data_IF_313016954206
#
_entry.id   IF_313016954206
#
_cell.length_a   1.000
_cell.length_b   1.000
_cell.length_c   1.000
_cell.angle_alpha   90.00
_cell.angle_beta   90.00
_cell.angle_gamma   90.00
#
_symmetry.space_group_name_H-M   'P 1'
#
loop_
_entity.id
_entity.type
_entity.pdbx_description
1 polymer ?
#
# COMPACT_ATOMS: atom_id res chain seq x y z
N UNK A 1 8.56 3.92 -32.98
CA UNK A 1 8.80 5.10 -32.02
C UNK A 1 8.61 4.22 -30.41
N UNK A 2 9.45 3.99 -29.61
CA UNK A 2 9.52 3.66 -28.08
C UNK A 2 7.96 4.31 -27.42
N UNK A 3 7.19 3.37 -26.64
CA UNK A 3 6.34 3.87 -25.73
C UNK A 3 6.98 4.39 -24.33
N UNK A 4 5.97 5.63 -24.23
CA UNK A 4 6.56 6.92 -23.20
C UNK A 4 5.87 6.39 -22.08
N UNK A 5 6.66 6.36 -20.94
CA UNK A 5 6.07 6.05 -19.72
C UNK A 5 6.66 7.00 -18.56
N UNK A 6 5.88 7.91 -17.96
CA UNK A 6 5.86 8.73 -16.83
C UNK A 6 5.50 7.58 -15.55
N UNK A 7 6.41 8.12 -14.75
CA UNK A 7 6.75 7.34 -12.91
C UNK A 7 6.48 8.51 -12.43
N UNK A 8 5.26 9.06 -11.48
CA UNK A 8 5.19 9.84 -10.57
C UNK A 8 5.72 9.88 -9.53
N UNK A 9 6.95 10.98 -9.54
CA UNK A 9 7.08 11.35 -8.13
C UNK A 9 6.96 12.08 -7.17
N UNK A 10 6.98 12.10 -5.67
CA UNK A 10 7.36 13.49 -4.59
C UNK A 10 7.84 14.43 -5.69
N UNK A 11 7.34 15.93 -5.42
CA UNK A 11 7.77 17.41 -5.30
C UNK A 11 9.64 17.26 -5.29
N UNK A 12 9.83 17.22 -6.21
CA UNK A 12 11.50 17.85 -5.99
C UNK A 12 11.91 18.70 -5.20
N UNK A 13 11.47 19.49 -4.27
CA UNK A 13 11.38 20.62 -3.83
C UNK A 13 11.60 20.22 -2.22
N UNK A 14 10.42 18.97 -1.96
CA UNK A 14 10.03 18.63 -0.87
C UNK A 14 11.18 18.05 0.00
N UNK A 15 11.24 18.66 1.39
CA UNK A 15 12.10 18.13 2.14
C UNK A 15 12.94 16.52 3.04
N UNK A 16 11.03 16.36 2.64
CA UNK A 16 10.84 15.11 3.67
C UNK A 16 11.48 14.03 2.86
N UNK A 17 11.86 14.06 1.50
CA UNK A 17 11.78 12.76 0.62
C UNK A 17 12.83 12.60 -0.08
N UNK A 18 13.34 13.86 -0.06
CA UNK A 18 14.76 14.48 -1.05
C UNK A 18 15.64 12.87 -1.34
N UNK A 19 16.09 12.29 -0.42
CA UNK A 19 17.02 11.49 -0.65
C UNK A 19 16.96 10.11 -0.62
N UNK A 20 15.82 9.32 -1.11
CA UNK A 20 15.35 8.45 -1.22
C UNK A 20 14.72 7.96 -2.33
N UNK A 21 13.83 8.52 -2.99
CA UNK A 21 13.06 8.64 -3.88
C UNK A 21 13.64 8.25 -5.47
N UNK A 22 15.07 9.04 -5.69
CA UNK A 22 15.92 8.99 -7.30
C UNK A 22 16.28 7.41 -6.82
N UNK A 23 16.79 6.88 -5.97
CA UNK A 23 17.38 5.42 -6.42
C UNK A 23 15.68 4.82 -5.93
N UNK A 24 14.85 4.70 -5.80
CA UNK A 24 13.78 4.13 -5.86
C UNK A 24 12.72 4.07 -7.00
N UNK A 25 13.37 5.72 -7.63
CA UNK A 25 13.11 5.58 -9.28
C UNK A 25 13.60 4.84 -10.06
N UNK A 26 15.02 5.03 -9.75
CA UNK A 26 15.96 4.40 -11.07
C UNK A 26 15.56 2.55 -10.27
N UNK A 27 15.15 2.26 -9.37
CA UNK A 27 15.08 0.87 -9.59
C UNK A 27 13.67 0.23 -9.76
N UNK A 28 12.80 1.33 -10.22
CA UNK A 28 11.35 1.06 -11.23
C UNK A 28 11.55 1.54 -12.50
N UNK A 29 12.85 2.25 -12.95
CA UNK A 29 12.54 2.37 -14.18
C UNK A 29 13.46 1.88 -15.10
N UNK A 30 14.70 1.45 -14.16
CA UNK A 30 15.77 0.18 -15.04
C UNK A 30 14.95 -1.00 -15.98
N UNK A 31 14.74 -1.60 -15.34
CA UNK A 31 13.25 -2.95 -15.82
C UNK A 31 12.77 -2.59 -17.40
N UNK A 32 11.85 -1.32 -17.00
CA UNK A 32 11.39 -0.61 -18.61
C UNK A 32 12.24 -0.03 -19.64
N UNK A 33 13.12 0.32 -18.90
CA UNK A 33 14.38 1.06 -19.79
C UNK A 33 15.03 -0.41 -20.65
N UNK A 34 15.27 -1.48 -20.21
CA UNK A 34 15.74 -2.71 -20.74
C UNK A 34 14.82 -3.28 -21.60
N UNK A 35 13.23 -3.41 -21.37
CA UNK A 35 12.23 -3.57 -22.27
C UNK A 35 12.34 -2.28 -23.31
N UNK A 36 13.01 -1.57 -23.57
CA UNK A 36 12.82 -0.59 -24.39
C UNK A 36 11.60 0.42 -24.18
N UNK A 37 11.24 0.61 -23.18
CA UNK A 37 10.68 1.99 -22.68
C UNK A 37 10.96 3.36 -22.53
N UNK A 38 10.95 3.88 -23.14
CA UNK A 38 11.13 5.45 -22.59
C UNK A 38 10.79 6.52 -21.48
N UNK A 39 11.61 6.08 -19.80
CA UNK A 39 10.54 6.38 -18.70
C UNK A 39 11.27 7.74 -18.54
N UNK A 40 10.13 9.02 -18.04
CA UNK A 40 10.33 10.36 -17.54
C UNK A 40 9.92 9.75 -16.17
N UNK A 41 10.27 11.23 -15.17
CA UNK A 41 9.72 10.78 -13.65
C UNK A 41 8.69 12.50 -14.09
N UNK A 42 7.81 12.71 -13.32
CA UNK A 42 6.85 13.65 -13.39
C UNK A 42 6.44 13.96 -11.84
N UNK A 43 6.45 15.22 -11.58
CA UNK A 43 5.89 15.49 -10.16
C UNK A 43 4.18 15.30 -10.22
N UNK A 44 3.63 14.81 -9.38
CA UNK A 44 2.75 14.18 -9.67
C UNK A 44 1.92 15.68 -8.48
N UNK A 45 2.14 16.58 -7.95
CA UNK A 45 1.47 17.72 -7.53
C UNK A 45 1.28 18.71 -8.85
N UNK A 46 2.16 18.47 -9.71
CA UNK A 46 1.98 19.73 -10.76
C UNK A 46 2.60 19.50 -12.39
N UNK A 47 1.98 17.87 -12.10
CA UNK A 47 2.13 17.70 -13.69
C UNK A 47 1.04 17.51 -14.56
N UNK A 48 1.36 18.49 -15.64
CA UNK A 48 -0.14 18.69 -16.49
C UNK A 48 -0.04 18.47 -18.06
N UNK A 49 1.50 17.35 -17.94
CA UNK A 49 1.66 16.54 -19.80
C UNK A 49 1.34 15.54 -19.48
N UNK A 50 0.43 14.66 -18.73
CA UNK A 50 0.51 13.62 -18.72
C UNK A 50 -0.29 12.57 -20.06
N UNK A 51 -1.18 13.48 -20.60
CA UNK A 51 -2.25 12.32 -21.53
C UNK A 51 -0.90 12.71 -22.93
N UNK A 52 0.19 12.57 -23.20
CA UNK A 52 1.06 12.34 -23.76
C UNK A 52 2.13 11.50 -23.65
N UNK A 53 1.62 10.77 -22.46
CA UNK A 53 2.24 9.41 -22.47
C UNK A 53 1.82 7.91 -22.41
N UNK A 54 2.27 7.22 -22.94
CA UNK A 54 1.69 5.97 -23.09
C UNK A 54 0.95 5.00 -22.17
N UNK A 55 1.91 5.40 -21.11
CA UNK A 55 1.54 4.74 -19.65
C UNK A 55 1.76 5.65 -18.68
N UNK A 56 0.97 5.69 -17.47
CA UNK A 56 1.47 6.77 -16.54
C UNK A 56 1.25 5.59 -14.83
N UNK A 57 2.66 5.83 -14.15
CA UNK A 57 2.48 5.16 -13.25
C UNK A 57 2.67 6.25 -11.86
N UNK A 58 2.09 6.14 -11.11
CA UNK A 58 2.01 6.36 -9.51
C UNK A 58 2.71 5.67 -8.54
N UNK A 59 3.76 5.41 -9.04
CA UNK A 59 4.50 4.64 -8.11
C UNK A 59 5.10 5.21 -7.32
N UNK A 60 5.38 6.72 -7.47
CA UNK A 60 5.92 7.31 -6.30
C UNK A 60 5.46 8.56 -5.72
N UNK A 61 4.36 8.68 -5.52
CA UNK A 61 3.72 9.52 -5.63
C UNK A 61 3.15 10.04 -3.80
N UNK A 62 4.55 9.90 -3.28
CA UNK A 62 4.98 10.36 -2.20
C UNK A 62 4.24 11.99 -1.23
N UNK A 63 3.71 11.46 0.06
CA UNK A 63 3.05 12.62 0.09
C UNK A 63 1.62 12.70 -0.27
N UNK A 64 1.33 12.59 -0.88
CA UNK A 64 -0.20 12.03 -0.83
C UNK A 64 -1.33 11.83 -0.07
N UNK A 65 -0.80 10.64 0.94
CA UNK A 65 -1.88 11.00 2.19
C UNK A 65 -1.71 12.57 3.15
N UNK A 66 -1.09 13.58 3.28
CA UNK A 66 -0.97 14.94 4.20
C UNK A 66 -1.18 15.85 3.17
N UNK A 67 -1.73 15.64 1.48
CA UNK A 67 -2.44 16.48 0.45
C UNK A 67 -3.76 15.88 -0.11
N UNK A 68 -4.63 14.93 0.58
CA UNK A 68 -5.79 14.22 0.32
C UNK A 68 -6.98 14.98 -0.50
N UNK A 69 -6.98 16.29 -0.66
CA UNK A 69 -7.65 16.70 -1.53
C UNK A 69 -7.36 17.16 -2.70
N UNK A 70 -5.52 17.76 -2.82
CA UNK A 70 -4.85 17.88 -4.00
C UNK A 70 -4.53 16.38 -4.46
N UNK A 71 -4.49 15.51 -3.94
CA UNK A 71 -4.65 13.88 -4.56
C UNK A 71 -5.70 13.76 -5.20
N UNK A 72 -6.79 13.73 -4.59
CA UNK A 72 -8.39 13.57 -5.09
C UNK A 72 -8.48 14.47 -6.42
N UNK A 73 -8.40 16.10 -6.31
CA UNK A 73 -8.12 16.76 -7.93
C UNK A 73 -7.73 16.29 -8.59
N UNK A 74 -6.18 15.76 -8.33
CA UNK A 74 -5.48 15.60 -9.22
C UNK A 74 -5.32 14.18 -10.17
N UNK A 75 -6.35 13.08 -9.28
CA UNK A 75 -6.64 11.68 -10.00
C UNK A 75 -8.10 11.89 -10.85
N UNK A 76 -9.12 12.77 -10.49
CA UNK A 76 -10.06 13.48 -11.38
C UNK A 76 -9.91 13.94 -12.86
N UNK A 77 -8.55 15.16 -12.80
CA UNK A 77 -7.98 15.70 -13.68
C UNK A 77 -7.69 14.93 -14.37
N UNK A 78 -6.90 13.86 -14.24
CA UNK A 78 -6.04 12.54 -14.89
C UNK A 78 -7.08 11.98 -15.75
N UNK A 79 -8.04 11.48 -15.07
CA UNK A 79 -9.12 10.67 -15.42
C UNK A 79 -9.85 11.39 -16.58
N UNK A 80 -10.53 12.47 -16.23
CA UNK A 80 -11.00 13.29 -17.49
C UNK A 80 -10.23 14.02 -18.54
N UNK A 81 -8.81 13.91 -18.63
CA UNK A 81 -7.73 14.36 -19.31
C UNK A 81 -7.59 12.99 -20.17
N UNK A 82 -8.05 11.91 -19.62
CA UNK A 82 -8.07 10.26 -20.47
C UNK A 82 -6.22 10.02 -20.55
N UNK A 83 -5.94 10.33 -19.48
CA UNK A 83 -4.21 9.88 -19.09
C UNK A 83 -4.44 8.37 -18.85
N UNK A 84 -3.70 7.63 -19.06
CA UNK A 84 -3.39 6.34 -19.17
C UNK A 84 -2.59 5.79 -17.75
N UNK A 85 -3.54 6.26 -16.56
CA UNK A 85 -3.14 5.67 -15.36
C UNK A 85 -3.03 3.92 -14.71
N UNK A 86 -2.18 3.68 -14.79
CA UNK A 86 -1.92 1.90 -13.92
C UNK A 86 -1.06 1.98 -12.63
N UNK A 87 -2.26 1.84 -11.56
CA UNK A 87 -3.59 1.22 -11.84
C UNK A 87 -4.32 2.38 -12.15
N UNK A 88 -5.71 2.11 -12.35
CA UNK A 88 -6.92 2.73 -12.73
C UNK A 88 -7.36 4.00 -11.63
N UNK A 89 -7.77 5.22 -12.72
CA UNK A 89 -8.42 6.42 -11.24
C UNK A 89 -9.49 5.72 -10.07
N UNK A 90 -10.28 5.04 -10.68
CA UNK A 90 -10.97 4.28 -9.64
C UNK A 90 -10.63 3.75 -8.80
N UNK A 91 -9.14 2.98 -9.02
CA UNK A 91 -8.75 2.11 -7.73
C UNK A 91 -7.82 2.87 -6.84
N UNK A 92 -6.98 4.00 -7.29
CA UNK A 92 -6.42 5.25 -6.95
C UNK A 92 -7.25 6.00 -5.95
N UNK A 93 -8.27 6.11 -6.43
CA UNK A 93 -9.72 7.03 -5.49
C UNK A 93 -9.89 5.56 -4.55
N UNK A 94 -10.13 4.62 -4.75
CA UNK A 94 -11.13 3.61 -3.99
C UNK A 94 -9.51 3.56 -2.58
N UNK A 95 -8.48 3.25 -2.94
CA UNK A 95 -7.75 2.41 -2.82
C UNK A 95 -6.60 3.53 -1.23
N UNK A 96 -7.07 4.60 -1.83
CA UNK A 96 -6.30 6.10 -1.40
C UNK A 96 -7.32 6.21 0.33
N UNK A 97 -8.08 5.46 0.78
CA UNK A 97 -9.46 5.25 2.22
C UNK A 97 -9.13 4.16 2.38
N UNK A 98 -8.96 3.61 3.40
CA UNK A 98 -8.47 2.41 4.31
C UNK A 98 -10.27 1.93 4.66
N UNK A 99 -11.08 2.54 4.29
CA UNK A 99 -12.40 1.89 4.49
C UNK A 99 -12.50 0.64 3.16
N UNK A 100 -11.63 0.53 2.30
CA UNK A 100 -11.67 -0.67 1.35
C UNK A 100 -11.58 -1.96 1.91
N UNK A 101 -11.20 -2.01 2.94
CA UNK A 101 -10.68 -3.10 3.90
C UNK A 101 -12.55 -3.29 4.44
N UNK A 102 -13.55 -2.84 4.33
CA UNK A 102 -14.60 -3.18 4.35
C UNK A 102 -15.08 -3.80 3.52
N UNK A 103 -14.67 -2.98 2.36
CA UNK A 103 -15.62 -3.94 1.03
C UNK A 103 -14.67 -5.02 0.37
N UNK A 104 -13.58 -4.77 1.01
CA UNK A 104 -12.99 -6.33 0.56
C UNK A 104 -13.26 -7.57 1.63
N UNK A 105 -13.90 -7.34 2.84
CA UNK A 105 -14.30 -8.45 3.65
C UNK A 105 -15.33 -8.50 3.26
N UNK A 106 -16.86 -7.72 2.72
CA UNK A 106 -18.16 -8.38 2.33
C UNK A 106 -18.26 -9.00 0.93
N UNK A 107 -17.08 -8.73 -0.04
CA UNK A 107 -16.40 -10.00 -1.13
C UNK A 107 -16.00 -10.87 -0.42
N UNK A 108 -15.89 -11.47 1.12
CA UNK A 108 -15.69 -12.48 1.42
C UNK A 108 -13.87 -13.16 1.66
N UNK A 109 -12.85 -11.65 1.31
CA UNK A 109 -11.66 -11.30 1.31
C UNK A 109 -11.27 -11.40 3.00
N UNK A 110 -10.16 -12.24 3.10
CA UNK A 110 -9.28 -12.49 4.36
C UNK A 110 -9.05 -10.90 5.08
N UNK A 111 -9.65 -10.37 5.68
CA UNK A 111 -9.39 -9.33 6.51
C UNK A 111 -9.37 -9.16 7.57
N UNK A 112 -8.34 -8.58 8.61
CA UNK A 112 -8.14 -8.13 9.54
C UNK A 112 -9.48 -7.81 10.18
N UNK A 113 -10.14 -7.59 11.47
CA UNK A 113 -11.42 -7.15 11.40
C UNK A 113 -11.76 -5.91 11.99
N UNK A 114 -12.10 -4.68 11.40
CA UNK A 114 -11.77 -3.41 11.36
C UNK A 114 -13.12 -2.82 11.74
N UNK A 115 -12.78 -1.80 12.42
CA UNK A 115 -13.91 -0.79 12.98
C UNK A 115 -13.36 0.40 11.99
N UNK A 116 -14.34 1.47 11.40
CA UNK A 116 -14.21 2.71 10.96
C UNK A 116 -14.85 3.69 12.00
N UNK A 117 -14.20 4.78 12.12
CA UNK A 117 -14.72 5.85 12.57
C UNK A 117 -14.37 7.29 12.21
N UNK A 118 -15.84 8.27 11.87
CA UNK A 118 -15.36 9.43 11.26
C UNK A 118 -15.37 10.61 12.53
N UNK A 119 -14.25 11.14 12.37
CA UNK A 119 -14.04 11.99 13.48
C UNK A 119 -12.96 11.40 14.30
N UNK A 120 -12.46 12.38 15.43
CA UNK A 120 -12.12 12.46 16.64
C UNK A 120 -12.14 10.77 17.06
N UNK A 121 -11.01 9.93 17.48
CA UNK A 121 -11.79 8.50 18.60
C UNK A 121 -11.60 9.08 20.05
N UNK A 122 -12.62 8.53 20.40
CA UNK A 122 -12.53 8.44 22.21
C UNK A 122 -11.98 7.77 23.12
N UNK A 123 -11.68 7.45 24.12
CA UNK A 123 -11.58 6.19 25.15
C UNK A 123 -12.82 4.91 25.29
N UNK A 124 -13.95 6.10 25.29
CA UNK A 124 -15.07 5.27 24.65
C UNK A 124 -15.32 3.96 23.88
N UNK A 125 -15.03 4.77 22.47
CA UNK A 125 -15.01 4.42 20.73
C UNK A 125 -14.37 3.09 21.40
N UNK A 126 -12.88 3.07 21.58
CA UNK A 126 -11.61 1.79 21.48
C UNK A 126 -12.69 0.79 22.56
N UNK A 127 -12.95 1.19 23.50
CA UNK A 127 -13.58 -0.07 24.73
C UNK A 127 -14.66 -0.54 23.58
N UNK A 128 -15.21 0.31 23.31
CA UNK A 128 -16.28 -0.44 22.40
C UNK A 128 -15.82 -1.18 20.99
N UNK A 129 -14.75 -1.09 20.54
CA UNK A 129 -14.03 -1.67 19.47
C UNK A 129 -13.40 -3.33 20.32
N UNK A 130 -12.89 -2.82 21.21
CA UNK A 130 -12.46 -3.39 22.37
C UNK A 130 -13.23 -5.13 22.32
N UNK A 131 -14.70 -4.62 23.28
CA UNK A 131 -15.72 -5.51 23.54
C UNK A 131 -16.17 -5.89 22.46
N UNK A 132 -16.58 -5.38 20.96
CA UNK A 132 -16.34 -6.14 20.03
C UNK A 132 -15.38 -7.41 19.51
N UNK A 133 -14.25 -6.90 19.32
CA UNK A 133 -12.93 -8.00 19.14
C UNK A 133 -12.79 -9.28 20.29
N UNK A 134 -13.67 -8.44 21.04
CA UNK A 134 -13.31 -9.72 22.66
C UNK A 134 -11.83 -9.73 22.73
N UNK A 135 -10.78 -8.26 22.82
CA UNK A 135 -9.56 -8.06 23.26
C UNK A 135 -9.25 -6.82 23.56
N UNK A 136 -8.63 -6.33 24.35
CA UNK A 136 -8.54 -5.36 25.08
C UNK A 136 -6.64 -4.36 24.47
N UNK A 137 -6.07 -5.27 23.47
CA UNK A 137 -5.34 -4.61 22.76
C UNK A 137 -5.57 -4.36 21.24
N UNK A 138 -5.68 -2.83 21.27
CA UNK A 138 -6.23 -2.61 20.04
C UNK A 138 -4.71 -1.63 19.03
N UNK A 139 -5.19 -1.36 17.44
CA UNK A 139 -4.46 -0.46 16.68
C UNK A 139 -5.26 0.46 16.83
N UNK A 140 -4.76 1.54 16.44
CA UNK A 140 -5.77 2.85 15.85
C UNK A 140 -4.65 3.37 14.86
N UNK A 141 -5.14 3.91 13.62
CA UNK A 141 -4.17 4.45 12.58
C UNK A 141 -5.36 5.18 11.49
N UNK A 142 -5.12 6.64 11.51
CA UNK A 142 -5.85 7.32 10.28
C UNK A 142 -6.33 7.04 9.06
N UNK A 143 -7.50 6.68 8.65
CA UNK A 143 -8.06 6.10 7.26
C UNK A 143 -7.14 6.24 6.18
N UNK A 144 -6.89 7.11 5.86
CA UNK A 144 -5.38 7.77 4.69
C UNK A 144 -4.42 8.15 5.82
N UNK A 145 -3.56 7.27 5.07
CA UNK A 145 -2.03 7.28 5.85
C UNK A 145 -0.62 6.37 5.32
N UNK A 146 0.34 7.08 5.32
CA UNK A 146 1.43 5.93 5.04
C UNK A 146 2.77 5.62 5.93
N UNK A 147 3.28 4.88 5.94
CA UNK A 147 4.33 4.77 6.92
C UNK A 147 4.06 4.50 8.34
N UNK A 148 2.95 4.31 8.80
CA UNK A 148 2.52 4.19 10.38
C UNK A 148 2.61 5.56 10.91
N UNK A 149 2.12 6.85 10.48
CA UNK A 149 2.05 7.60 11.06
C UNK A 149 0.95 8.10 11.80
N UNK A 150 0.68 8.57 12.56
CA UNK A 150 -0.65 8.66 14.05
C UNK A 150 -0.72 6.72 13.84
N UNK A 151 0.10 5.92 13.73
CA UNK A 151 -0.82 4.66 14.27
C UNK A 151 -0.38 4.33 15.71
N UNK A 152 -1.24 4.15 16.94
CA UNK A 152 -0.73 3.79 18.14
C UNK A 152 -1.04 2.39 18.62
N UNK A 153 -0.70 1.70 19.17
CA UNK A 153 -1.17 0.49 20.32
C UNK A 153 -1.98 1.34 20.95
N UNK A 154 -2.94 0.52 21.81
CA UNK A 154 -3.80 1.23 22.79
C UNK A 154 -4.03 0.09 23.47
N UNK A 155 -4.58 -0.04 24.91
CA UNK A 155 -5.26 -0.98 25.73
C UNK A 155 -6.11 0.37 27.02
N UNK A 156 -7.32 -0.61 27.63
CA UNK A 156 -8.24 0.67 28.37
C UNK A 156 -6.79 1.21 29.48
N UNK A 157 -7.07 2.33 29.58
CA UNK A 157 -6.03 3.51 30.71
C UNK A 157 -4.77 3.76 29.83
N UNK A 158 -4.49 3.58 28.63
CA UNK A 158 -3.70 4.47 28.12
C UNK A 158 -3.79 5.68 27.25
N UNK A 159 -3.13 6.63 27.31
CA UNK A 159 -3.55 7.92 26.71
C UNK A 159 -3.91 7.55 25.14
N UNK A 160 -4.26 8.67 24.42
CA UNK A 160 -4.54 8.79 23.12
C UNK A 160 -3.49 9.77 22.07
N UNK A 161 -2.58 10.00 23.16
CA UNK A 161 -1.52 10.66 22.43
C UNK A 161 -0.75 10.31 21.13
N UNK A 162 -0.44 10.98 20.43
CA UNK A 162 -0.13 10.56 18.98
C UNK A 162 -0.87 9.59 18.32
N UNK A 163 -2.08 9.72 18.11
CA UNK A 163 -2.70 8.87 17.62
C UNK A 163 -3.71 9.90 16.29
N UNK A 164 -4.71 8.95 15.79
CA UNK A 164 -5.52 9.54 15.13
C UNK A 164 -6.31 10.63 15.46
N UNK A 165 -6.21 12.07 14.46
CA UNK A 165 -6.86 12.95 15.18
C UNK A 165 -8.15 12.85 13.91
N UNK A 166 -8.15 12.14 13.25
CA UNK A 166 -9.63 12.42 12.26
C UNK A 166 -10.15 11.37 12.01
N UNK A 167 -10.95 11.23 11.36
CA UNK A 167 -11.41 9.66 10.69
C UNK A 167 -10.34 8.97 10.72
N UNK A 168 -10.66 7.84 11.21
CA UNK A 168 -9.42 6.78 11.78
C UNK A 168 -10.39 4.91 11.14
N UNK A 169 -9.20 3.90 11.35
CA UNK A 169 -9.78 2.96 11.61
C UNK A 169 -9.27 2.07 12.86
N UNK A 170 -9.96 1.26 13.71
CA UNK A 170 -9.44 0.54 14.43
C UNK A 170 -9.59 -0.83 14.23
N UNK A 171 -8.40 -1.74 14.20
CA UNK A 171 -8.37 -3.31 14.55
C UNK A 171 -7.53 -4.13 16.23
N UNK A 172 -8.07 -5.22 15.93
CA UNK A 172 -7.28 -5.73 16.96
C UNK A 172 -5.85 -6.03 16.78
N UNK A 173 -4.97 -6.07 18.11
CA UNK A 173 -3.44 -5.83 17.71
C UNK A 173 -3.40 -7.56 17.49
N UNK A 174 -2.46 -7.55 16.40
CA UNK A 174 -1.91 -9.27 16.27
C UNK A 174 -0.51 -10.10 16.62
N UNK A 175 -0.37 -10.23 17.86
CA UNK A 175 1.07 -10.54 18.98
C UNK A 175 2.17 -11.24 17.55
N UNK A 176 1.39 -11.85 16.56
CA UNK A 176 2.26 -12.60 15.66
C UNK A 176 2.81 -11.65 14.75
N UNK A 177 3.04 -10.46 14.25
CA UNK A 177 3.31 -9.33 13.78
C UNK A 177 4.82 -9.36 14.55
N UNK A 178 5.13 -9.81 15.95
CA UNK A 178 6.26 -9.47 16.56
C UNK A 178 6.90 -10.59 17.15
N UNK A 179 6.18 -11.75 16.35
CA UNK A 179 6.93 -13.03 16.23
C UNK A 179 7.25 -13.57 14.74
N UNK A 180 6.44 -13.62 14.07
CA UNK A 180 6.28 -14.23 12.61
C UNK A 180 6.73 -12.91 11.42
N UNK A 181 6.56 -11.55 11.86
CA UNK A 181 6.16 -10.71 11.27
C UNK A 181 4.99 -10.35 10.20
N UNK A 182 5.33 -9.57 9.36
CA UNK A 182 4.22 -9.43 7.93
C UNK A 182 5.01 -9.59 6.98
N UNK A 183 4.17 -10.57 5.72
CA UNK A 183 4.46 -10.84 4.63
C UNK A 183 3.85 -10.49 3.43
N UNK A 184 4.83 -9.56 2.70
CA UNK A 184 4.07 -8.82 1.23
C UNK A 184 4.45 -9.94 0.31
N UNK A 185 3.41 -9.89 -0.72
CA UNK A 185 3.12 -10.86 -1.68
C UNK A 185 2.78 -10.00 -3.14
N UNK A 186 3.94 -9.81 -3.81
CA UNK A 186 3.73 -8.86 -5.24
C UNK A 186 3.12 -9.70 -6.56
N UNK A 187 1.99 -8.89 -7.07
CA UNK A 187 1.73 -9.10 -8.10
C UNK A 187 1.91 -8.66 -9.74
N UNK A 188 1.98 -8.78 -10.91
CA UNK A 188 2.07 -7.76 -11.86
C UNK A 188 1.22 -8.59 -12.57
N UNK A 189 0.58 -7.62 -13.08
CA UNK A 189 -0.63 -8.04 -14.20
C UNK A 189 -1.68 -9.39 -13.49
N UNK A 190 -1.82 -9.09 -12.46
CA UNK A 190 -2.82 -10.63 -12.05
C UNK A 190 -1.55 -11.52 -11.17
N UNK A 191 -0.54 -11.61 -11.99
CA UNK A 191 0.30 -13.24 -11.35
C UNK A 191 1.22 -12.90 -10.39
N UNK A 192 1.38 -13.71 -9.80
CA UNK A 192 2.24 -13.66 -8.56
C UNK A 192 3.63 -13.48 -9.07
N UNK A 193 4.51 -12.84 -8.42
CA UNK A 193 5.85 -12.68 -8.99
C UNK A 193 6.71 -13.27 -7.89
N UNK A 194 6.53 -12.41 -6.47
CA UNK A 194 7.90 -12.66 -5.65
C UNK A 194 6.64 -12.21 -4.26
N UNK A 195 7.34 -12.50 -3.01
CA UNK A 195 7.44 -12.11 -1.84
C UNK A 195 8.70 -11.80 -0.80
N UNK A 196 8.29 -11.32 0.20
CA UNK A 196 9.13 -10.57 1.27
C UNK A 196 8.56 -10.70 2.58
N UNK A 197 9.50 -11.18 3.72
CA UNK A 197 8.84 -11.07 5.36
C UNK A 197 9.55 -9.43 5.56
N UNK A 198 8.72 -8.89 6.36
CA UNK A 198 9.21 -8.29 7.26
C UNK A 198 8.79 -8.36 8.38
N UNK A 199 10.21 -8.35 9.59
CA UNK A 199 10.13 -8.12 11.18
C UNK A 199 10.58 -7.32 11.56
N UNK A 200 9.55 -6.83 12.72
CA UNK A 200 10.28 -5.69 13.27
C UNK A 200 11.46 -6.18 13.95
N UNK A 201 12.06 -4.97 14.70
CA UNK A 201 13.30 -4.89 15.54
C UNK A 201 12.57 -5.33 16.73
N UNK A 202 13.47 -6.15 17.77
CA UNK A 202 13.05 -6.23 18.68
C UNK A 202 12.28 -5.55 19.88
N UNK A 203 11.48 -5.40 20.29
CA UNK A 203 10.69 -4.08 21.20
C UNK A 203 9.67 -3.30 20.44
N UNK A 204 9.79 -3.37 18.89
CA UNK A 204 8.93 -2.53 17.95
C UNK A 204 7.87 -4.15 17.24
N UNK A 205 7.31 -2.67 17.07
CA UNK A 205 5.41 -3.85 16.23
C UNK A 205 6.00 -3.12 14.72
N UNK A 206 6.34 -2.00 14.46
CA UNK A 206 6.46 -1.66 13.13
C UNK A 206 7.41 -2.42 11.82
N UNK A 207 7.13 -2.61 11.16
CA UNK A 207 8.15 -3.92 10.28
C UNK A 207 8.47 -2.79 8.89
N UNK A 208 8.47 -1.27 9.22
CA UNK A 208 8.77 -0.71 7.77
C UNK A 208 10.37 0.12 7.94
N UNK A 209 10.93 -0.22 6.95
CA UNK A 209 12.32 -0.01 6.29
C UNK A 209 12.50 1.40 7.35
N UNK A 210 12.09 2.21 7.77
CA UNK A 210 12.07 3.50 8.65
C UNK A 210 12.45 3.17 9.97
N UNK A 211 11.91 2.41 10.46
CA UNK A 211 12.17 1.61 11.92
C UNK A 211 13.06 0.48 11.96
N UNK A 212 14.17 0.81 10.72
CA UNK A 212 15.31 -0.57 10.46
C UNK A 212 14.26 -2.28 10.76
N UNK A 213 12.79 -2.23 10.07
CA UNK A 213 12.33 -3.52 9.85
C UNK A 213 13.31 -4.25 9.00
N UNK A 214 13.86 -5.62 9.44
CA UNK A 214 14.03 -6.59 8.91
C UNK A 214 14.02 -7.11 7.49
N UNK A 215 13.73 -6.81 6.58
CA UNK A 215 13.06 -7.44 4.97
C UNK A 215 14.29 -8.59 4.58
N UNK A 216 13.00 -9.72 4.32
CA UNK A 216 14.42 -11.05 3.48
C UNK A 216 13.27 -12.01 2.70
N UNK A 217 13.74 -12.39 1.54
CA UNK A 217 12.91 -13.17 0.61
C UNK A 217 11.92 -13.67 1.40
N UNK A 218 10.93 -14.27 0.90
CA UNK A 218 9.85 -15.10 1.49
C UNK A 218 9.57 -16.05 0.38
N UNK A 219 8.76 -17.19 0.99
CA UNK A 219 8.44 -18.24 -0.15
C UNK A 219 6.79 -18.68 0.60
N UNK A 220 5.62 -17.76 -0.07
CA UNK A 220 4.35 -18.55 0.56
C UNK A 220 4.13 -19.42 0.52
N UNK A 221 3.48 -20.20 1.66
CA UNK A 221 2.92 -20.89 1.84
C UNK A 221 1.47 -20.86 0.83
N UNK A 222 0.42 -22.57 1.22
CA UNK A 222 -0.32 -22.44 0.69
C UNK A 222 -1.73 -21.61 1.19
N UNK A 223 -1.38 -21.55 1.99
CA UNK A 223 -2.92 -20.25 2.95
C UNK A 223 -2.32 -18.93 2.42
N UNK A 224 -1.34 -18.53 2.45
CA UNK A 224 -0.80 -17.48 2.57
C UNK A 224 -1.37 -16.73 0.47
N UNK A 225 -0.83 -17.84 -0.31
CA UNK A 225 -0.94 -17.85 -1.48
C UNK A 225 -3.11 -17.81 -2.02
N UNK A 226 -3.86 -18.88 -0.88
CA UNK A 226 -5.69 -18.89 -1.15
C UNK A 226 -5.90 -17.52 -0.60
N UNK A 227 -5.25 -16.85 0.50
CA UNK A 227 -5.38 -15.64 1.04
C UNK A 227 -5.40 -14.30 -0.24
N UNK A 228 -4.35 -14.29 -1.08
CA UNK A 228 -4.07 -13.72 -1.89
C UNK A 228 -4.78 -13.59 -3.14
N UNK A 229 -4.96 -15.17 -3.19
CA UNK A 229 -6.33 -14.94 -4.43
C UNK A 229 -7.48 -14.47 -4.49
N UNK A 230 -7.85 -14.85 -2.77
CA UNK A 230 -9.37 -14.53 -2.65
C UNK A 230 -9.43 -12.49 -2.39
N UNK A 231 -8.37 -12.10 -1.76
CA UNK A 231 -8.03 -10.71 -2.24
C UNK A 231 -8.04 -10.06 -3.38
N UNK A 232 -7.44 -10.47 -4.09
CA UNK A 232 -7.10 -10.24 -5.51
C UNK A 232 -8.85 -10.48 -6.12
N UNK A 233 -9.38 -11.29 -6.18
CA UNK A 233 -10.61 -11.87 -6.68
C UNK A 233 -12.03 -10.87 -6.24
N UNK A 234 -11.64 -10.17 -4.92
CA UNK A 234 -12.81 -8.92 -4.34
C UNK A 234 -12.32 -8.07 -4.73
N UNK A 235 -11.06 -7.51 -5.66
CA UNK A 235 -10.90 -6.37 -6.70
C UNK A 235 -11.68 -6.23 -8.11
N UNK A 236 -12.23 -5.32 -8.71
CA UNK A 236 -13.09 -5.15 -9.73
C UNK A 236 -12.26 -5.12 -10.69
N UNK A 237 -11.66 -4.33 -10.71
CA UNK A 237 -10.35 -3.55 -11.67
C UNK A 237 -9.22 -4.80 -12.03
N UNK A 238 -8.74 -4.60 -13.32
CA UNK A 238 -7.33 -4.65 -13.65
C UNK A 238 -6.42 -4.10 -13.44
N UNK A 239 -5.12 -4.74 -12.86
CA UNK A 239 -4.04 -4.10 -11.86
C UNK A 239 -2.70 -4.29 -12.57
N UNK A 240 -2.26 -3.21 -13.21
CA UNK A 240 -0.86 -3.75 -13.42
C UNK A 240 0.08 -4.38 -12.12
N UNK A 241 0.37 -3.88 -11.11
CA UNK A 241 0.47 -4.09 -10.05
C UNK A 241 -0.08 -4.06 -8.92
N UNK A 242 0.06 -5.06 -7.39
CA UNK A 242 -0.56 -4.95 -6.25
C UNK A 242 0.83 -5.92 -5.06
N UNK A 243 0.81 -5.10 -4.25
CA UNK A 243 1.68 -5.80 -2.92
C UNK A 243 0.16 -5.97 -1.83
N UNK A 244 0.21 -7.37 -1.44
CA UNK A 244 -0.72 -7.65 -0.24
C UNK A 244 -0.28 -7.91 0.40
N UNK A 245 -0.18 -7.02 1.93
CA UNK A 245 0.22 -7.17 3.04
C UNK A 245 -0.49 -8.48 4.08
N UNK A 246 0.00 -9.24 4.34
CA UNK A 246 -0.47 -10.15 5.84
C UNK A 246 -0.03 -10.56 6.58
N UNK A 247 -0.89 -10.63 7.79
CA UNK A 247 -0.37 -11.33 9.11
C UNK A 247 -0.95 -12.82 9.19
N UNK A 248 -0.60 -12.92 10.51
CA UNK A 248 -1.37 -14.25 10.78
C UNK A 248 -2.40 -13.66 11.75
N UNK A 249 -3.49 -14.29 12.03
CA UNK A 249 -4.63 -13.92 12.84
C UNK A 249 -4.60 -14.56 14.18
N UNK A 250 -5.81 -13.96 15.13
CA UNK A 250 -5.80 -15.09 16.15
C UNK A 250 -5.78 -16.33 16.21
N UNK A 251 -6.46 -16.57 14.80
CA UNK A 251 -6.79 -18.14 14.38
C UNK A 251 -5.58 -18.35 13.78
N UNK A 252 -4.18 -18.47 13.44
CA UNK A 252 -3.19 -18.30 12.66
C UNK A 252 -3.12 -18.24 11.31
N UNK A 253 -4.14 -18.17 10.90
CA UNK A 253 -4.74 -18.08 9.07
C UNK A 253 -4.12 -16.37 8.69
N UNK A 254 -3.39 -16.27 7.62
CA UNK A 254 -3.30 -15.23 6.62
C UNK A 254 -4.46 -14.17 6.36
N UNK A 255 -4.18 -12.54 7.30
CA UNK A 255 -5.42 -12.11 6.77
C UNK A 255 -4.83 -10.63 6.45
N UNK A 256 -5.45 -10.05 5.94
CA UNK A 256 -4.97 -8.61 4.92
C UNK A 256 -4.74 -8.05 6.13
N UNK A 257 -3.61 -7.32 6.21
CA UNK A 257 -3.64 -5.47 6.92
C UNK A 257 -3.84 -4.44 6.26
N UNK A 258 -2.99 -4.62 4.90
CA UNK A 258 -2.86 -3.69 3.51
C UNK A 258 -2.83 -4.29 2.85
N UNK A 259 -3.88 -3.60 1.55
CA UNK A 259 -3.69 -3.84 0.13
C UNK A 259 -2.79 -2.56 -0.47
N UNK A 260 -1.73 -2.85 -0.80
CA UNK A 260 -1.24 -1.18 -1.57
C UNK A 260 -1.22 -1.50 -3.32
N UNK A 261 -1.75 -0.69 -3.85
CA UNK A 261 -2.06 -0.28 -5.00
C UNK A 261 -1.91 0.87 -5.78
N UNK A 262 -1.58 1.94 -5.11
CA UNK A 262 -1.14 3.48 -5.26
C UNK A 262 0.49 3.40 -5.89
N UNK A 263 1.05 3.23 -4.44
CA UNK A 263 2.58 3.28 -4.56
C UNK A 263 3.62 2.55 -3.65
N UNK A 264 3.15 0.71 -4.33
CA UNK A 264 3.97 0.01 -3.24
C UNK A 264 5.32 0.28 -3.15
N UNK A 265 6.07 -0.15 -2.45
CA UNK A 265 7.11 -0.46 -2.28
C UNK A 265 7.39 -2.17 -3.27
N UNK A 266 7.80 -2.30 -4.81
CA UNK A 266 7.60 -3.37 -5.54
C UNK A 266 8.45 -4.19 -4.81
N UNK A 267 9.82 -4.17 -4.40
CA UNK A 267 10.79 -5.19 -3.87
C UNK A 267 11.51 -5.96 -4.54
N UNK A 268 12.08 -5.22 -5.92
CA UNK A 268 12.42 -5.55 -7.23
C UNK A 268 13.63 -6.68 -7.03
N UNK A 269 14.16 -5.97 -6.07
CA UNK A 269 15.88 -6.37 -5.80
C UNK A 269 16.10 -7.46 -4.85
N UNK A 270 14.88 -8.35 -4.42
CA UNK A 270 14.55 -8.71 -3.25
C UNK A 270 14.23 -10.24 -4.34
N UNK A 271 14.44 -10.34 -5.36
CA UNK A 271 13.98 -11.58 -6.64
C UNK A 271 14.73 -11.13 -7.84
N UNK A 272 15.07 -12.33 -8.18
CA UNK A 272 15.58 -12.18 -9.51
C UNK A 272 14.96 -12.50 -10.89
N UNK A 273 14.75 -11.24 -11.48
CA UNK A 273 13.49 -11.43 -12.48
C UNK A 273 12.86 -10.82 -11.93
N UNK A 274 12.16 -10.11 -11.25
CA UNK A 274 10.92 -9.32 -10.62
C UNK A 274 10.80 -8.22 -11.74
N UNK A 275 12.26 -7.47 -11.56
CA UNK A 275 12.00 -6.69 -12.73
C UNK A 275 11.82 -6.73 -14.14
N UNK A 276 12.08 -8.11 -14.58
CA UNK A 276 11.56 -8.04 -15.63
C UNK A 276 10.04 -8.79 -15.90
N UNK A 277 9.56 -9.22 -14.95
CA UNK A 277 8.09 -9.60 -14.67
C UNK A 277 7.14 -8.29 -14.85
N UNK A 278 7.73 -7.17 -13.97
CA UNK A 278 7.43 -5.85 -13.84
C UNK A 278 6.76 -5.54 -15.63
N UNK A 279 8.03 -5.36 -15.83
CA UNK A 279 8.32 -4.61 -17.14
C UNK A 279 7.12 -5.04 -18.21
N UNK A 280 7.68 -6.77 -18.83
CA UNK A 280 6.45 -7.80 -19.29
C UNK A 280 5.32 -7.08 -19.00
N UNK A 281 4.80 -6.93 -17.66
CA UNK A 281 3.17 -6.80 -17.56
C UNK A 281 2.91 -5.24 -18.06
N UNK A 282 3.72 -4.37 -17.93
CA UNK A 282 3.81 -2.92 -17.95
C UNK A 282 3.57 -2.75 -20.24
N UNK A 283 4.77 -3.91 -20.74
CA UNK A 283 4.29 -4.24 -21.64
C UNK A 283 3.01 -4.63 -22.76
N UNK A 284 2.50 -5.55 -21.75
CA UNK A 284 1.29 -6.16 -22.03
C UNK A 284 -0.06 -5.62 -22.61
N UNK A 285 0.57 -4.41 -21.87
CA UNK A 285 -0.60 -3.09 -21.73
C UNK A 285 -0.62 -1.88 -22.89
N UNK A 286 0.44 -2.11 -23.23
CA UNK A 286 0.91 -1.20 -24.44
C UNK A 286 0.32 -1.50 -25.80
#
# INVERSE_FOLDING_TARGET
MSARVAILTPDRNSDGFRTRWPDVLERNAAPLRKAGLEVEPRDWADASDLAGFDLVLPLLVWGYPFAPRQWAEAVRRWESEGVRLQNPASVLRWNADKIYLERLAERGAPVIPTRHYDGRLSEVRLEEAARAFGTDRLVAKPRVSSTAWQTIRWSPGDPLDGGPEGASIVQPYLPEIERSGEVSLIFFGGAFSHAISKRPQPGDFRVQPEYDGIIAAHRPDAAEHEAAALILGAVEEPLLYARIDLVRGLDGAPQLIELELIEPDLYLEHEAGAGERFAKAAVDLL
#
